data_IF_901915977207
#
_entry.id   IF_901915977207
#
_cell.length_a   1.000
_cell.length_b   1.000
_cell.length_c   1.000
_cell.angle_alpha   90.00
_cell.angle_beta   90.00
_cell.angle_gamma   90.00
#
_symmetry.space_group_name_H-M   'P 1'
#
loop_
_entity.id
_entity.type
_entity.pdbx_description
1 polymer ?
#
# COMPACT_ATOMS: atom_id res chain seq x y z
N UNK A 1 12.14 10.51 2.29
CA UNK A 1 11.22 11.23 3.11
C UNK A 1 13.17 11.64 3.86
N UNK A 2 14.31 11.45 3.80
CA UNK A 2 15.23 10.99 4.59
C UNK A 2 16.03 12.40 3.91
N UNK A 3 16.32 12.81 2.60
CA UNK A 3 16.62 13.80 2.84
C UNK A 3 15.53 15.36 2.91
N UNK A 4 14.59 15.66 2.95
CA UNK A 4 13.86 16.69 3.46
C UNK A 4 14.12 16.66 5.06
N UNK A 5 14.11 15.51 5.93
CA UNK A 5 14.81 15.38 7.29
C UNK A 5 15.88 15.97 7.40
N UNK A 6 16.93 15.79 6.94
CA UNK A 6 17.98 16.29 6.56
C UNK A 6 18.01 17.80 6.52
N UNK A 7 17.64 18.08 5.46
CA UNK A 7 17.33 19.46 4.92
C UNK A 7 16.87 20.27 5.82
N UNK A 8 15.79 19.84 6.43
CA UNK A 8 14.89 20.48 7.57
C UNK A 8 15.93 21.11 8.94
N UNK A 9 16.78 19.39 9.43
CA UNK A 9 17.43 19.71 10.33
C UNK A 9 18.77 20.70 10.39
N UNK A 10 19.27 20.63 8.98
CA UNK A 10 20.38 21.63 8.02
C UNK A 10 19.32 22.59 8.89
N UNK A 11 18.04 23.43 8.09
CA UNK A 11 18.04 24.38 8.16
C UNK A 11 17.69 25.33 9.73
N UNK A 12 17.54 24.02 10.42
CA UNK A 12 17.07 24.40 12.26
C UNK A 12 18.76 25.13 13.01
N UNK A 13 19.99 24.17 12.09
CA UNK A 13 20.93 24.15 12.74
C UNK A 13 21.93 25.37 12.29
N UNK A 14 21.44 25.91 11.39
CA UNK A 14 21.85 26.89 10.61
C UNK A 14 21.42 28.34 11.42
N UNK A 15 20.02 28.03 11.28
CA UNK A 15 19.37 29.04 12.27
C UNK A 15 19.94 29.66 13.69
N UNK A 16 19.94 28.41 14.70
CA UNK A 16 20.19 28.14 15.81
C UNK A 16 21.73 28.97 15.78
N UNK A 17 22.52 28.97 14.92
CA UNK A 17 23.84 29.38 15.00
C UNK A 17 23.38 31.07 14.58
N UNK A 18 22.38 31.35 13.80
CA UNK A 18 22.49 32.63 13.66
C UNK A 18 21.96 33.51 14.84
N UNK A 19 21.09 32.54 15.48
CA UNK A 19 20.59 33.33 16.88
C UNK A 19 21.82 33.71 17.97
N UNK A 20 22.64 32.74 18.00
CA UNK A 20 23.82 32.72 18.62
C UNK A 20 24.90 33.95 18.39
N UNK A 21 24.75 34.33 17.00
CA UNK A 21 25.65 35.55 16.58
C UNK A 21 24.93 36.44 17.18
N UNK A 22 23.68 36.49 16.71
CA UNK A 22 22.51 37.81 16.89
C UNK A 22 22.83 38.31 18.33
N UNK A 23 22.94 37.20 19.58
CA UNK A 23 23.50 37.32 20.69
C UNK A 23 25.04 37.92 20.76
N UNK A 24 25.61 37.64 20.65
CA UNK A 24 26.85 37.97 20.50
C UNK A 24 27.16 39.77 20.04
N UNK A 25 26.19 39.90 18.90
CA UNK A 25 26.74 41.36 18.30
C UNK A 25 25.39 42.18 19.08
N UNK A 26 24.44 41.55 20.00
CA UNK A 26 23.81 42.34 21.14
C UNK A 26 24.38 42.87 22.09
N UNK A 27 25.79 42.30 21.86
CA UNK A 27 26.91 42.23 23.49
C UNK A 27 27.50 43.25 22.73
N UNK A 28 28.72 43.35 21.71
CA UNK A 28 28.93 44.15 21.08
C UNK A 28 28.84 45.51 21.41
N UNK A 29 27.27 45.62 20.90
CA UNK A 29 26.50 46.75 20.80
C UNK A 29 26.21 47.34 21.96
N UNK A 30 26.26 46.81 23.03
CA UNK A 30 25.88 46.88 24.18
C UNK A 30 27.36 48.02 25.03
N UNK A 31 27.85 47.16 24.48
CA UNK A 31 29.90 47.58 24.17
C UNK A 31 29.79 48.52 23.98
N UNK A 32 29.44 49.22 22.73
CA UNK A 32 29.46 50.33 22.48
C UNK A 32 29.09 51.19 22.57
N UNK A 33 27.56 50.98 23.17
CA UNK A 33 26.49 52.34 24.07
C UNK A 33 27.07 52.69 24.96
N UNK A 34 28.16 51.98 26.35
CA UNK A 34 28.97 52.09 26.94
C UNK A 34 30.09 53.13 27.00
N UNK A 35 30.53 52.99 25.94
CA UNK A 35 31.97 53.56 25.56
C UNK A 35 31.29 55.35 25.03
N UNK A 36 29.97 54.81 24.06
CA UNK A 36 29.39 56.59 23.83
C UNK A 36 28.91 56.89 25.03
N UNK A 37 28.29 56.31 26.13
CA UNK A 37 27.61 57.27 27.55
C UNK A 37 29.23 57.53 27.96
N UNK A 38 30.00 57.43 28.51
CA UNK A 38 31.29 57.48 28.99
C UNK A 38 32.02 58.39 28.28
N UNK A 39 32.51 58.54 26.52
CA UNK A 39 32.68 59.40 25.54
C UNK A 39 31.61 61.21 26.22
N UNK A 40 30.42 60.96 25.77
CA UNK A 40 29.72 61.73 26.34
C UNK A 40 29.75 62.75 27.50
N UNK A 41 30.07 61.86 28.61
CA UNK A 41 30.14 62.11 30.30
C UNK A 41 31.92 63.08 30.15
N UNK A 42 32.75 62.47 29.48
CA UNK A 42 34.25 62.90 29.53
C UNK A 42 33.73 63.88 28.61
N UNK A 43 33.46 64.38 27.38
CA UNK A 43 33.37 65.59 26.89
C UNK A 43 32.80 66.96 27.18
N UNK A 44 31.38 66.04 27.96
CA UNK A 44 30.78 67.48 28.88
C UNK A 44 32.03 67.94 30.19
N UNK A 45 32.32 66.71 30.87
CA UNK A 45 33.80 67.51 31.48
C UNK A 45 34.51 68.53 30.82
N UNK A 46 35.05 67.98 29.78
CA UNK A 46 35.48 69.41 29.24
C UNK A 46 35.41 70.21 28.50
N UNK A 47 34.09 70.09 28.25
CA UNK A 47 33.23 71.61 27.92
C UNK A 47 33.39 72.37 29.15
N UNK A 48 33.04 71.77 30.51
CA UNK A 48 33.18 72.77 31.34
C UNK A 48 34.00 72.82 31.69
N UNK A 49 35.05 72.54 31.88
CA UNK A 49 36.48 72.48 31.84
C UNK A 49 37.57 73.60 31.04
N UNK A 50 36.81 73.68 30.24
CA UNK A 50 37.13 74.31 29.52
C UNK A 50 36.62 76.04 29.20
N UNK A 51 35.33 75.73 29.39
CA UNK A 51 34.74 77.23 30.23
C UNK A 51 34.90 77.88 31.13
N UNK A 52 35.80 77.09 32.10
CA UNK A 52 36.69 77.60 33.10
C UNK A 52 37.74 77.95 33.00
N UNK A 53 38.73 78.11 31.61
CA UNK A 53 39.71 78.39 31.44
C UNK A 53 39.53 79.93 30.60
N UNK A 54 38.13 80.20 30.60
CA UNK A 54 37.96 81.14 30.09
C UNK A 54 38.52 81.49 28.71
N UNK A 55 39.09 82.52 28.16
CA UNK A 55 39.33 83.04 26.56
C UNK A 55 40.73 82.06 26.30
N UNK A 56 41.24 81.48 27.06
CA UNK A 56 42.46 80.34 27.11
C UNK A 56 41.38 78.62 26.54
N UNK A 57 40.36 79.14 27.09
CA UNK A 57 39.50 77.15 26.86
C UNK A 57 38.95 77.53 25.47
N UNK A 58 38.64 78.69 24.62
CA UNK A 58 37.67 78.43 23.78
C UNK A 58 37.91 77.68 22.31
N UNK A 59 39.19 77.39 22.27
CA UNK A 59 39.33 76.25 21.26
C UNK A 59 38.84 74.82 21.57
N UNK A 60 39.07 74.78 22.52
CA UNK A 60 39.11 73.58 23.52
C UNK A 60 37.49 73.08 23.43
N UNK A 61 36.67 74.36 24.44
CA UNK A 61 35.20 74.23 24.18
C UNK A 61 34.73 73.54 22.75
N UNK A 62 35.37 74.08 21.75
CA UNK A 62 34.80 73.46 20.44
C UNK A 62 34.57 72.20 20.17
N UNK A 63 36.32 72.23 20.02
CA UNK A 63 36.07 70.63 20.41
C UNK A 63 35.47 69.19 20.95
N UNK A 64 35.36 69.81 22.23
CA UNK A 64 34.62 69.01 23.43
C UNK A 64 33.21 69.27 22.90
N UNK A 65 32.00 69.84 22.76
CA UNK A 65 30.82 70.19 21.92
C UNK A 65 30.84 69.26 21.02
N UNK A 66 31.92 69.01 20.02
CA UNK A 66 31.67 68.34 18.59
C UNK A 66 32.06 66.85 18.59
N UNK A 67 32.80 66.50 19.96
CA UNK A 67 32.99 64.93 20.61
C UNK A 67 31.39 64.67 21.21
N UNK A 68 31.06 65.75 21.82
CA UNK A 68 30.19 65.65 22.69
C UNK A 68 28.27 64.73 21.48
N UNK A 69 28.26 65.90 20.61
CA UNK A 69 27.75 65.16 19.72
C UNK A 69 27.46 64.07 19.14
N UNK A 70 29.19 63.75 18.77
CA UNK A 70 29.53 62.19 18.17
C UNK A 70 29.06 61.40 18.98
N UNK A 71 28.93 61.67 20.15
CA UNK A 71 28.68 60.94 21.18
C UNK A 71 27.44 60.58 21.49
N UNK A 72 26.86 61.44 21.13
CA UNK A 72 25.09 61.25 21.51
C UNK A 72 24.29 60.23 20.18
N UNK A 73 25.03 61.00 18.98
CA UNK A 73 24.68 60.45 17.77
C UNK A 73 25.28 58.62 17.78
N UNK A 74 26.39 58.54 18.42
CA UNK A 74 26.65 56.86 18.44
C UNK A 74 26.00 56.30 19.68
N UNK A 75 25.20 56.81 20.75
CA UNK A 75 24.42 56.20 20.97
C UNK A 75 23.44 56.21 20.71
N UNK A 76 22.94 57.49 19.61
CA UNK A 76 21.03 56.97 19.07
C UNK A 76 21.61 55.70 18.33
N UNK A 77 22.74 56.05 17.48
CA UNK A 77 22.88 54.53 16.15
C UNK A 77 22.96 53.35 17.21
N UNK A 78 23.69 53.54 18.42
CA UNK A 78 23.55 52.21 18.65
C UNK A 78 22.51 51.45 19.22
N UNK A 79 21.38 52.54 20.08
CA UNK A 79 20.34 51.92 20.75
C UNK A 79 19.26 51.56 18.88
N UNK A 80 19.01 51.90 17.87
CA UNK A 80 18.77 51.80 16.68
C UNK A 80 19.14 49.94 16.56
N UNK A 81 20.30 49.99 16.59
CA UNK A 81 20.90 48.85 16.07
C UNK A 81 20.34 47.48 17.04
N UNK A 82 20.73 47.99 18.51
CA UNK A 82 19.79 46.94 19.58
C UNK A 82 18.80 46.75 19.07
N UNK A 83 17.61 47.59 18.73
CA UNK A 83 16.33 47.49 18.48
C UNK A 83 15.78 46.63 17.18
N UNK A 84 17.05 46.81 16.10
CA UNK A 84 16.72 45.68 14.89
C UNK A 84 17.74 44.26 15.58
N UNK A 85 18.32 44.04 16.05
CA UNK A 85 18.89 42.75 16.86
C UNK A 85 18.10 42.22 17.62
N UNK A 86 17.57 42.64 18.48
CA UNK A 86 16.52 42.19 19.35
C UNK A 86 14.96 41.69 18.04
N UNK A 87 14.49 42.35 17.32
CA UNK A 87 13.65 42.18 16.26
C UNK A 87 14.24 40.95 15.47
N UNK A 88 15.61 40.41 15.02
CA UNK A 88 16.25 39.44 14.62
C UNK A 88 16.09 38.42 15.86
N UNK A 89 16.73 38.71 17.06
CA UNK A 89 16.43 37.60 17.67
C UNK A 89 14.88 36.67 17.83
N UNK A 90 13.97 37.73 17.75
CA UNK A 90 12.72 37.18 18.03
C UNK A 90 12.06 36.68 16.81
N UNK A 91 12.55 37.13 15.23
CA UNK A 91 12.41 35.86 14.28
C UNK A 91 13.17 35.16 14.26
N UNK A 92 13.95 34.95 14.86
CA UNK A 92 14.96 33.87 14.59
C UNK A 92 14.32 32.61 15.75
N UNK A 93 14.10 33.26 16.22
CA UNK A 93 13.27 32.06 17.64
C UNK A 93 12.35 31.58 17.43
N UNK A 94 11.24 32.53 16.59
CA UNK A 94 9.84 32.14 15.87
C UNK A 94 10.41 31.12 14.62
N UNK A 95 11.64 31.35 13.80
CA UNK A 95 11.72 30.00 13.03
C UNK A 95 12.71 28.83 13.43
N UNK A 96 13.07 28.76 14.79
CA UNK A 96 13.67 27.70 15.18
C UNK A 96 12.03 26.92 15.67
N UNK A 97 11.50 27.44 16.06
CA UNK A 97 9.85 26.72 16.38
C UNK A 97 9.39 26.08 15.34
N UNK A 98 9.38 27.15 14.43
CA UNK A 98 8.69 26.27 13.23
C UNK A 98 9.43 25.51 12.23
N UNK A 99 10.56 25.56 12.02
CA UNK A 99 12.00 24.45 11.95
C UNK A 99 11.39 22.93 12.71
N UNK A 100 11.78 22.96 14.18
CA UNK A 100 11.22 21.92 15.33
C UNK A 100 9.78 21.32 15.12
N UNK A 101 8.63 22.00 14.62
CA UNK A 101 7.50 22.04 14.16
C UNK A 101 7.60 21.23 12.98
N UNK A 102 8.22 21.71 11.89
CA UNK A 102 8.51 21.05 10.56
C UNK A 102 9.14 19.86 10.76
N UNK A 103 10.26 19.53 11.11
CA UNK A 103 10.96 18.41 11.38
C UNK A 103 9.88 17.17 11.58
N UNK A 104 8.93 17.13 12.69
CA UNK A 104 7.55 16.84 13.48
C UNK A 104 7.18 15.96 12.69
N UNK A 105 6.21 17.71 11.86
CA UNK A 105 5.78 16.65 10.79
C UNK A 105 6.08 16.08 9.49
N UNK A 106 7.03 16.28 9.58
CA UNK A 106 8.15 15.39 8.25
C UNK A 106 8.54 14.22 8.66
N UNK A 107 8.17 13.95 9.94
CA UNK A 107 8.61 12.26 10.92
C UNK A 107 7.61 12.08 10.67
N UNK A 108 6.20 12.43 10.75
CA UNK A 108 5.04 11.70 10.81
C UNK A 108 4.81 11.67 9.60
N UNK A 109 4.52 12.17 8.56
CA UNK A 109 4.87 12.10 7.19
C UNK A 109 5.25 10.78 6.68
N UNK A 110 6.63 10.62 7.19
CA UNK A 110 7.30 9.65 7.03
C UNK A 110 6.88 8.42 7.43
N UNK A 111 6.39 8.04 8.72
CA UNK A 111 5.95 6.83 9.17
C UNK A 111 4.72 6.08 8.70
N UNK A 112 3.78 7.58 8.20
CA UNK A 112 2.62 7.40 7.58
C UNK A 112 3.11 6.82 5.77
N UNK A 113 3.72 7.35 5.38
CA UNK A 113 4.27 6.67 4.04
C UNK A 113 4.82 5.36 3.84
N UNK A 114 5.47 5.12 4.94
CA UNK A 114 5.71 3.89 5.12
C UNK A 114 5.66 2.73 5.70
N UNK A 115 4.17 2.82 6.18
CA UNK A 115 2.88 1.65 6.80
C UNK A 115 1.99 1.86 5.46
N UNK A 116 2.16 3.13 4.66
CA UNK A 116 0.99 2.53 3.04
C UNK A 116 2.09 1.58 1.99
N UNK A 117 3.39 1.80 2.26
CA UNK A 117 4.00 0.97 1.37
C UNK A 117 4.29 0.02 1.67
N UNK A 118 3.61 -0.47 3.06
CA UNK A 118 3.95 -1.88 3.64
C UNK A 118 2.60 -2.94 3.26
N UNK A 119 1.41 -1.74 3.45
CA UNK A 119 -0.01 -1.99 2.99
C UNK A 119 -0.07 -2.30 1.28
N UNK A 120 0.92 -1.30 0.36
CA UNK A 120 0.74 -1.62 -0.93
C UNK A 120 1.56 -3.14 -1.28
N UNK A 121 2.29 -3.52 -0.21
CA UNK A 121 3.48 -4.98 -0.46
C UNK A 121 2.04 -5.79 -0.20
N UNK A 122 1.42 -5.92 0.81
CA UNK A 122 0.50 -7.00 0.91
C UNK A 122 -0.58 -6.98 0.11
N UNK A 123 -1.06 -5.77 -0.34
CA UNK A 123 -1.76 -5.86 -1.38
C UNK A 123 -1.40 -6.35 -2.80
N UNK A 124 -0.02 -6.00 -3.04
CA UNK A 124 0.51 -6.70 -4.27
C UNK A 124 0.82 -8.47 -4.29
N UNK A 125 1.15 -9.00 -2.87
CA UNK A 125 1.18 -10.36 -2.53
C UNK A 125 -0.51 -11.15 -3.08
N UNK A 126 -1.40 -10.17 -2.51
CA UNK A 126 -2.63 -10.73 -2.12
C UNK A 126 -3.12 -10.92 -4.23
N UNK A 127 -3.22 -9.77 -4.89
CA UNK A 127 -3.26 -10.23 -6.30
C UNK A 127 -2.31 -10.96 -6.61
N UNK A 128 -1.13 -11.40 -6.89
CA UNK A 128 -0.38 -12.25 -7.14
C UNK A 128 -0.86 -13.62 -6.66
N UNK A 129 -1.43 -13.73 -5.38
CA UNK A 129 -2.16 -14.89 -5.02
C UNK A 129 -3.75 -15.25 -5.75
N UNK A 130 -4.09 -14.48 -5.63
CA UNK A 130 -5.57 -14.29 -6.46
C UNK A 130 -5.02 -14.76 -7.91
N UNK A 131 -3.71 -14.35 -9.16
CA UNK A 131 -3.44 -14.39 -10.13
C UNK A 131 -3.18 -15.92 -10.15
N UNK A 132 -2.39 -16.46 -8.86
CA UNK A 132 -1.99 -18.20 -8.56
C UNK A 132 -3.54 -19.21 -9.07
N UNK A 133 -4.55 -18.32 -8.25
CA UNK A 133 -5.81 -18.93 -7.93
C UNK A 133 -6.49 -19.52 -9.33
N UNK A 134 -6.94 -18.11 -10.12
CA UNK A 134 -7.20 -17.61 -11.42
C UNK A 134 -6.91 -19.20 -11.74
N UNK A 135 -5.78 -19.56 -12.28
CA UNK A 135 -4.84 -20.03 -13.41
C UNK A 135 -5.04 -21.63 -12.67
N UNK A 136 -5.32 -21.94 -11.26
CA UNK A 136 -5.42 -23.31 -10.93
C UNK A 136 -6.91 -23.62 -11.29
N UNK A 137 -7.73 -22.67 -11.11
CA UNK A 137 -9.55 -22.84 -11.51
C UNK A 137 -9.31 -23.03 -12.87
N UNK A 138 -8.71 -22.29 -13.82
CA UNK A 138 -8.86 -22.57 -15.15
C UNK A 138 -8.17 -23.76 -15.84
N UNK A 139 -7.15 -23.98 -15.25
CA UNK A 139 -7.07 -25.75 -15.09
C UNK A 139 -7.81 -27.29 -14.81
N UNK A 140 -8.56 -26.79 -13.78
CA UNK A 140 -9.78 -27.48 -12.99
C UNK A 140 -10.83 -27.32 -13.78
N UNK A 141 -11.32 -26.13 -14.86
CA UNK A 141 -12.46 -25.95 -15.99
C UNK A 141 -12.08 -26.86 -16.61
N UNK A 142 -10.34 -26.84 -17.34
CA UNK A 142 -10.28 -27.76 -18.95
C UNK A 142 -10.43 -29.16 -18.26
N UNK A 143 -10.27 -29.55 -17.14
CA UNK A 143 -10.03 -31.54 -16.50
C UNK A 143 -11.67 -31.55 -16.67
N UNK A 144 -12.60 -30.48 -15.90
CA UNK A 144 -13.74 -30.93 -15.63
C UNK A 144 -14.89 -30.85 -17.41
N UNK A 145 -14.09 -30.05 -18.44
CA UNK A 145 -14.76 -30.02 -19.92
C UNK A 145 -14.66 -31.49 -20.39
N UNK A 146 -12.99 -32.04 -20.17
CA UNK A 146 -12.96 -33.16 -20.58
C UNK A 146 -13.45 -34.30 -20.04
N UNK A 147 -13.80 -34.03 -19.03
CA UNK A 147 -14.44 -35.16 -18.19
C UNK A 147 -16.24 -35.01 -18.36
N UNK A 148 -16.26 -34.32 -18.84
CA UNK A 148 -18.07 -34.11 -19.18
C UNK A 148 -17.78 -34.41 -20.66
N UNK A 149 -16.99 -34.63 -21.74
CA UNK A 149 -17.36 -34.75 -23.32
C UNK A 149 -16.90 -36.48 -22.85
N UNK A 150 -16.27 -37.06 -22.29
CA UNK A 150 -16.21 -39.02 -22.02
C UNK A 150 -17.49 -38.78 -21.00
N UNK A 151 -17.98 -38.38 -20.39
CA UNK A 151 -19.66 -38.76 -20.27
C UNK A 151 -20.83 -38.59 -21.35
N UNK A 152 -20.40 -37.57 -21.64
CA UNK A 152 -21.62 -38.05 -23.43
C UNK A 152 -20.84 -38.45 -23.85
N UNK A 153 -19.97 -39.06 -24.79
CA UNK A 153 -19.14 -40.62 -25.25
C UNK A 153 -19.70 -41.42 -24.37
N UNK A 154 -19.63 -42.31 -22.72
CA UNK A 154 -20.13 -43.41 -22.44
C UNK A 154 -21.69 -43.02 -22.72
N UNK A 155 -22.45 -41.94 -22.10
CA UNK A 155 -24.32 -41.72 -22.65
C UNK A 155 -24.38 -42.66 -23.91
N UNK A 156 -23.66 -42.26 -25.18
CA UNK A 156 -23.55 -42.80 -26.56
C UNK A 156 -23.65 -43.93 -26.32
N UNK A 157 -22.55 -44.34 -25.92
CA UNK A 157 -22.11 -46.11 -25.80
C UNK A 157 -23.00 -47.26 -25.48
N UNK A 158 -23.75 -46.62 -24.36
CA UNK A 158 -24.74 -47.00 -23.78
C UNK A 158 -26.17 -46.78 -24.45
N UNK A 159 -26.80 -46.20 -24.88
CA UNK A 159 -27.36 -45.42 -26.15
C UNK A 159 -27.53 -46.58 -27.02
N UNK A 160 -26.36 -47.13 -27.93
CA UNK A 160 -26.19 -48.00 -28.75
C UNK A 160 -26.22 -49.64 -28.23
N UNK A 161 -25.66 -49.42 -26.64
CA UNK A 161 -25.80 -50.94 -26.76
C UNK A 161 -27.12 -51.36 -25.98
N UNK A 162 -28.36 -50.31 -25.69
CA UNK A 162 -29.46 -50.85 -25.53
C UNK A 162 -30.13 -50.66 -26.55
N UNK A 163 -29.84 -49.88 -27.31
CA UNK A 163 -30.91 -50.33 -28.91
C UNK A 163 -30.16 -51.98 -29.20
N UNK A 164 -29.32 -52.51 -29.55
CA UNK A 164 -28.92 -53.44 -29.05
C UNK A 164 -29.59 -54.84 -29.07
N UNK A 165 -29.86 -54.36 -27.50
CA UNK A 165 -30.07 -55.36 -26.21
C UNK A 165 -31.26 -55.43 -26.88
N UNK A 166 -31.82 -54.74 -27.03
CA UNK A 166 -33.40 -54.11 -27.81
C UNK A 166 -33.83 -55.33 -28.78
N UNK A 167 -33.10 -54.98 -29.62
CA UNK A 167 -32.83 -55.91 -31.17
C UNK A 167 -33.12 -57.44 -30.58
N UNK A 168 -32.02 -57.86 -29.60
CA UNK A 168 -30.96 -59.17 -29.83
C UNK A 168 -32.53 -59.77 -28.95
N UNK A 169 -33.22 -59.01 -27.97
CA UNK A 169 -34.30 -59.37 -27.19
C UNK A 169 -35.69 -60.25 -28.13
N UNK A 170 -35.84 -58.73 -29.01
CA UNK A 170 -36.81 -59.13 -30.17
C UNK A 170 -36.93 -60.33 -30.86
N UNK A 171 -35.66 -60.74 -31.39
CA UNK A 171 -34.89 -61.94 -32.03
C UNK A 171 -35.19 -62.99 -31.13
N UNK A 172 -34.57 -63.17 -29.75
CA UNK A 172 -35.15 -64.32 -28.94
C UNK A 172 -36.72 -64.53 -28.82
N UNK A 173 -37.35 -63.52 -28.17
CA UNK A 173 -38.90 -63.73 -28.68
C UNK A 173 -39.75 -64.27 -29.64
N UNK A 174 -38.68 -63.82 -31.03
CA UNK A 174 -39.28 -64.75 -32.23
C UNK A 174 -39.30 -66.17 -32.64
N UNK A 175 -37.60 -66.70 -32.15
CA UNK A 175 -37.23 -67.75 -31.56
C UNK A 175 -37.41 -68.51 -30.95
N UNK A 176 -38.71 -68.09 -29.64
CA UNK A 176 -39.41 -68.80 -28.80
C UNK A 176 -40.28 -68.68 -29.02
N UNK A 177 -41.16 -67.81 -29.77
CA UNK A 177 -42.65 -67.92 -30.45
C UNK A 177 -42.32 -69.53 -31.57
N UNK A 178 -40.98 -69.63 -32.91
CA UNK A 178 -40.84 -70.50 -33.18
C UNK A 178 -40.70 -71.78 -32.73
N UNK A 179 -40.39 -72.08 -31.49
CA UNK A 179 -39.44 -73.01 -30.87
C UNK A 179 -41.18 -73.38 -30.44
N UNK A 180 -41.71 -72.66 -29.66
CA UNK A 180 -43.36 -73.39 -29.28
C UNK A 180 -44.15 -73.83 -30.35
N UNK A 181 -44.57 -73.12 -31.26
CA UNK A 181 -44.86 -74.09 -32.97
C UNK A 181 -44.28 -75.86 -32.96
N UNK A 182 -43.03 -75.21 -33.22
CA UNK A 182 -42.60 -76.60 -33.30
C UNK A 182 -42.66 -77.77 -32.24
N UNK A 183 -42.94 -77.47 -31.00
CA UNK A 183 -43.12 -78.24 -30.10
C UNK A 183 -44.37 -78.83 -29.67
N UNK A 184 -45.58 -77.89 -30.14
CA UNK A 184 -46.74 -78.19 -30.65
C UNK A 184 -47.20 -79.09 -31.40
N UNK A 185 -46.19 -79.15 -32.64
CA UNK A 185 -46.06 -80.12 -33.94
C UNK A 185 -45.36 -81.34 -33.36
N UNK A 186 -44.33 -81.37 -32.21
CA UNK A 186 -43.85 -82.98 -32.04
C UNK A 186 -44.76 -83.27 -30.93
N UNK A 187 -45.87 -82.92 -30.22
CA UNK A 187 -46.51 -83.27 -28.99
C UNK A 187 -47.73 -83.60 -30.38
N UNK A 188 -48.40 -83.33 -31.08
CA UNK A 188 -49.14 -83.78 -32.20
C UNK A 188 -49.04 -84.96 -32.64
N UNK A 189 -47.66 -85.39 -33.61
CA UNK A 189 -46.89 -86.66 -33.91
C UNK A 189 -46.65 -87.17 -32.79
N UNK A 190 -46.53 -86.85 -31.76
CA UNK A 190 -46.39 -87.98 -30.07
C UNK A 190 -47.63 -88.75 -30.22
N UNK A 191 -48.74 -87.51 -29.95
CA UNK A 191 -50.03 -88.42 -29.53
C UNK A 191 -50.71 -89.19 -30.86
N UNK A 192 -50.14 -88.97 -32.07
CA UNK A 192 -50.51 -89.74 -33.13
C UNK A 192 -49.89 -90.80 -33.48
N UNK A 193 -48.43 -90.74 -33.28
CA UNK A 193 -47.21 -92.23 -32.53
C UNK A 193 -48.39 -93.32 -31.52
N UNK A 194 -48.40 -92.22 -30.76
CA UNK A 194 -49.09 -93.55 -29.45
C UNK A 194 -50.76 -93.70 -30.09
N UNK A 195 -51.81 -93.32 -30.57
CA UNK A 195 -52.36 -94.19 -31.14
C UNK A 195 -52.49 -94.99 -32.22
N UNK A 196 -51.47 -94.80 -33.02
CA UNK A 196 -50.94 -95.85 -33.69
C UNK A 196 -50.60 -97.11 -33.32
N UNK A 197 -49.46 -96.91 -31.86
CA UNK A 197 -48.74 -97.97 -31.39
C UNK A 197 -50.08 -98.55 -30.62
N UNK A 198 -51.38 -97.71 -30.06
CA UNK A 198 -52.50 -98.44 -29.21
C UNK A 198 -53.44 -99.53 -30.37
N UNK A 199 -53.47 -98.95 -31.28
CA UNK A 199 -54.23 -99.61 -32.52
C UNK A 199 -53.35 -100.84 -32.92
N UNK A 200 -51.56 -100.69 -33.65
CA UNK A 200 -51.11 -101.67 -33.52
C UNK A 200 -51.47 -103.09 -32.30
N UNK A 201 -51.19 -102.58 -31.57
CA UNK A 201 -51.47 -103.55 -30.25
C UNK A 201 -52.84 -103.93 -29.95
N UNK A 202 -54.10 -103.50 -30.62
CA UNK A 202 -55.30 -103.90 -30.42
C UNK A 202 -55.07 -104.97 -31.56
N UNK A 203 -54.82 -104.73 -32.79
CA UNK A 203 -54.38 -105.72 -34.06
C UNK A 203 -53.55 -107.11 -33.71
N UNK A 204 -52.82 -106.86 -32.88
CA UNK A 204 -51.97 -108.13 -32.63
C UNK A 204 -52.95 -109.11 -31.55
N UNK A 205 -53.59 -108.54 -30.09
CA UNK A 205 -54.48 -108.92 -29.53
C UNK A 205 -55.45 -109.74 -30.09
N UNK A 206 -55.45 -109.63 -31.45
CA UNK A 206 -56.33 -110.43 -32.20
C UNK A 206 -55.92 -111.74 -32.93
N UNK A 207 -54.76 -111.72 -32.95
CA UNK A 207 -54.23 -112.67 -33.30
C UNK A 207 -53.43 -113.90 -32.23
N UNK A 208 -53.62 -112.95 -30.93
CA UNK A 208 -53.15 -113.47 -29.80
C UNK A 208 -54.30 -115.04 -29.47
N UNK A 209 -54.26 -115.99 -30.06
CA UNK A 209 -54.92 -117.51 -29.78
C UNK A 209 -54.74 -118.06 -28.34
#
# INVERSE_FOLDING_TARGET
MNRIEETVDVSARVISKLGDRSKEIGQIVNTIHSIADQTNLLALNAAIEAARAGEHGRGFAVVAEEVRQLAEQAQKATKQISDLIGEIQSDTDDAVLAMSTGTKEVRLGADVVSATGESFREISLLVSEVSRQVIEISKAIEQMSAGSQQIVGSAQEIDQLSKTAANEAQNVSAATEEQLASMEEIASSSEGLSKLAVEMQSVIEKFKV
#
